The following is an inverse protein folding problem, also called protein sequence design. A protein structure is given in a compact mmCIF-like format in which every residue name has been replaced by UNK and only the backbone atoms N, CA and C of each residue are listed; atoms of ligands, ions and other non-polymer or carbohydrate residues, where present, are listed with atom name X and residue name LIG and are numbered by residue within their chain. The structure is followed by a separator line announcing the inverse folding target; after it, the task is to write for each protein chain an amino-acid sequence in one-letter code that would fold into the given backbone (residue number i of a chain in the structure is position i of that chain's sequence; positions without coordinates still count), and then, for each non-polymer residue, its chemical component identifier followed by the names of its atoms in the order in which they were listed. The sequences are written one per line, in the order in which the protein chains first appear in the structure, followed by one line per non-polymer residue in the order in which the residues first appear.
data_IF_948062403396
#
_entry.id   IF_948062403396
#
_cell.length_a   1.000
_cell.length_b   1.000
_cell.length_c   1.000
_cell.angle_alpha   90.00
_cell.angle_beta   90.00
_cell.angle_gamma   90.00
#
_symmetry.space_group_name_H-M   'P 1'
#
loop_
_entity.id
_entity.type
_entity.pdbx_description
1 polymer ?
#
# COMPACT_ATOMS: atom_id res chain seq x y z
N UNK A 1 -8.97 -42.99 -5.33
CA UNK A 1 -8.76 -41.90 -6.62
C UNK A 1 -7.91 -41.30 -5.61
N UNK A 2 -6.49 -41.11 -6.32
CA UNK A 2 -5.26 -40.64 -5.58
C UNK A 2 -5.21 -39.41 -6.65
N UNK A 3 -5.54 -38.62 -5.13
CA UNK A 3 -5.74 -36.82 -5.77
C UNK A 3 -4.28 -36.59 -6.01
N UNK A 4 -4.36 -36.02 -7.41
CA UNK A 4 -3.24 -35.79 -7.64
C UNK A 4 -2.92 -34.17 -7.24
N UNK A 5 -1.00 -34.34 -6.66
CA UNK A 5 -0.50 -33.25 -5.96
C UNK A 5 -0.62 -32.18 -6.85
N UNK A 6 -1.02 -30.83 -6.59
CA UNK A 6 -1.55 -29.81 -7.22
C UNK A 6 -0.43 -29.45 -7.77
N UNK A 7 0.58 -29.21 -7.40
CA UNK A 7 2.11 -29.24 -7.11
C UNK A 7 3.05 -29.68 -7.93
N UNK A 8 2.31 -30.67 -8.73
CA UNK A 8 3.16 -31.69 -9.41
C UNK A 8 3.50 -31.24 -10.81
N UNK A 9 5.36 -31.03 -10.50
CA UNK A 9 6.03 -30.82 -12.05
C UNK A 9 6.14 -32.00 -12.65
N UNK A 10 5.83 -31.68 -14.20
CA UNK A 10 5.13 -33.18 -15.16
C UNK A 10 6.66 -33.37 -15.72
N UNK A 11 7.74 -32.42 -16.01
CA UNK A 11 8.98 -32.67 -16.34
C UNK A 11 10.04 -31.91 -15.85
N UNK A 12 11.06 -32.67 -14.39
CA UNK A 12 11.16 -31.41 -13.51
C UNK A 12 12.68 -31.25 -14.26
N UNK A 13 13.17 -32.06 -15.32
CA UNK A 13 14.69 -32.09 -15.56
C UNK A 13 14.27 -31.54 -17.04
N UNK A 14 13.70 -30.60 -17.63
CA UNK A 14 13.35 -29.71 -18.21
C UNK A 14 13.46 -27.93 -17.97
N UNK A 15 13.44 -28.22 -16.58
CA UNK A 15 14.51 -26.84 -15.89
C UNK A 15 15.61 -26.42 -15.86
N UNK A 16 16.03 -25.68 -15.95
CA UNK A 16 17.29 -25.08 -15.48
C UNK A 16 16.66 -24.65 -14.04
N UNK A 17 17.71 -25.34 -12.99
CA UNK A 17 17.78 -24.35 -11.50
C UNK A 17 18.66 -23.83 -10.99
N UNK A 18 18.89 -22.85 -10.41
CA UNK A 18 17.67 -22.61 -9.15
C UNK A 18 16.49 -21.77 -9.98
N UNK A 19 15.23 -22.42 -9.95
CA UNK A 19 13.90 -21.99 -10.32
C UNK A 19 12.92 -21.92 -9.64
N UNK A 20 12.06 -20.59 -10.09
CA UNK A 20 10.99 -20.63 -8.96
C UNK A 20 9.81 -21.11 -10.06
N UNK A 21 8.62 -21.88 -9.42
CA UNK A 21 7.66 -22.39 -10.42
C UNK A 21 6.44 -21.52 -9.78
N UNK A 22 5.55 -21.38 -10.49
CA UNK A 22 4.54 -20.43 -10.09
C UNK A 22 3.40 -21.44 -10.83
N UNK A 23 2.42 -21.56 -10.10
CA UNK A 23 0.97 -22.43 -9.86
C UNK A 23 0.30 -21.86 -10.76
N UNK A 24 -0.05 -21.70 -11.82
CA UNK A 24 -1.38 -20.32 -12.11
C UNK A 24 -2.80 -20.65 -11.81
N UNK A 25 -2.87 -21.78 -11.79
CA UNK A 25 -4.40 -22.29 -11.31
C UNK A 25 -4.36 -22.29 -9.30
N UNK A 26 -3.18 -22.04 -9.06
CA UNK A 26 -3.60 -22.40 -7.20
C UNK A 26 -3.25 -20.33 -6.89
N UNK A 27 -2.92 -19.18 -7.96
CA UNK A 27 -2.78 -18.19 -8.05
C UNK A 27 -4.36 -17.69 -8.38
N UNK A 28 -4.51 -17.94 -9.64
CA UNK A 28 -6.23 -17.58 -9.64
C UNK A 28 -7.25 -18.40 -8.16
N UNK A 29 -6.93 -18.96 -7.67
CA UNK A 29 -7.87 -20.15 -6.99
C UNK A 29 -7.46 -19.38 -5.43
N UNK A 30 -6.44 -18.31 -5.40
CA UNK A 30 -5.75 -17.62 -3.93
C UNK A 30 -6.56 -16.70 -4.52
N UNK A 31 -6.52 -15.64 -5.57
CA UNK A 31 -7.04 -14.60 -5.68
C UNK A 31 -8.38 -14.45 -5.74
N UNK A 32 -9.01 -15.70 -5.86
CA UNK A 32 -10.60 -16.05 -5.99
C UNK A 32 -11.04 -15.61 -4.42
N UNK A 33 -10.00 -16.63 -3.78
CA UNK A 33 -10.43 -16.85 -2.22
C UNK A 33 -9.91 -15.13 -1.43
N UNK A 34 -9.43 -14.94 -1.79
CA UNK A 34 -9.06 -13.43 -1.05
C UNK A 34 -10.53 -12.46 -1.33
N UNK A 35 -10.33 -12.20 -2.62
CA UNK A 35 -11.55 -11.26 -2.88
C UNK A 35 -13.15 -11.97 -2.19
N UNK A 36 -13.25 -13.19 -2.07
CA UNK A 36 -14.41 -13.86 -1.09
C UNK A 36 -14.20 -13.21 0.30
N UNK A 37 -12.72 -13.16 0.60
CA UNK A 37 -13.12 -13.09 2.22
C UNK A 37 -12.77 -11.48 2.68
N UNK A 38 -12.67 -10.72 1.94
CA UNK A 38 -12.96 -9.27 1.71
C UNK A 38 -14.36 -8.40 1.93
N UNK A 39 -14.96 -9.42 0.85
CA UNK A 39 -16.47 -8.72 0.34
C UNK A 39 -16.35 -8.12 -0.48
N UNK A 40 -15.47 -8.68 -1.80
CA UNK A 40 -15.05 -8.05 -3.06
C UNK A 40 -13.66 -7.23 -3.42
N UNK A 41 -13.40 -7.49 -4.71
CA UNK A 41 -12.20 -7.03 -5.01
C UNK A 41 -11.85 -5.77 -4.71
N UNK A 42 -12.84 -5.09 -5.18
CA UNK A 42 -12.88 -3.41 -4.91
C UNK A 42 -12.38 -3.05 -3.39
N UNK A 43 -12.58 -3.81 -2.31
CA UNK A 43 -12.13 -3.60 -1.18
C UNK A 43 -10.55 -3.82 -1.32
N UNK A 44 -9.50 -4.42 -1.78
CA UNK A 44 -7.86 -5.07 -1.94
C UNK A 44 -7.59 -4.29 -2.91
N UNK A 45 -6.12 -3.69 -1.70
CA UNK A 45 -5.19 -3.10 -2.19
C UNK A 45 -4.05 -4.27 -1.70
N UNK A 46 -3.83 -4.68 -2.96
CA UNK A 46 -2.38 -6.14 -2.50
C UNK A 46 -0.91 -5.59 -2.57
N UNK A 47 -0.23 -6.32 -1.77
CA UNK A 47 1.24 -5.54 -1.75
C UNK A 47 1.51 -6.74 -2.58
N UNK A 48 2.47 -5.98 -3.85
CA UNK A 48 3.75 -6.76 -4.94
C UNK A 48 4.31 -7.47 -4.28
N UNK A 49 4.86 -6.78 -3.09
CA UNK A 49 6.30 -7.32 -2.30
C UNK A 49 6.23 -8.92 -2.39
N UNK A 50 5.50 -9.86 -2.32
CA UNK A 50 4.89 -10.99 -2.13
C UNK A 50 5.59 -11.73 -3.62
N UNK A 51 5.21 -11.09 -4.86
CA UNK A 51 5.54 -11.65 -5.79
C UNK A 51 6.39 -11.41 -6.53
N UNK A 52 6.41 -9.68 -6.80
CA UNK A 52 7.25 -8.79 -7.73
C UNK A 52 7.39 -9.51 -8.83
N UNK A 53 5.77 -9.67 -9.78
CA UNK A 53 5.56 -10.50 -10.99
C UNK A 53 4.00 -9.53 -12.00
N UNK A 54 4.40 -8.85 -12.51
CA UNK A 54 3.71 -8.22 -13.40
C UNK A 54 2.62 -8.68 -14.07
N UNK A 55 3.06 -10.37 -14.23
CA UNK A 55 1.85 -10.98 -14.80
C UNK A 55 0.92 -11.05 -13.60
N UNK A 56 1.44 -11.43 -12.55
CA UNK A 56 0.38 -11.86 -11.55
C UNK A 56 -0.39 -10.59 -11.12
N UNK A 57 0.05 -9.40 -11.08
CA UNK A 57 -0.52 -7.94 -10.96
C UNK A 57 -1.50 -8.06 -11.81
N UNK A 58 -1.21 -7.82 -13.27
CA UNK A 58 -2.12 -8.16 -14.01
C UNK A 58 -3.64 -8.92 -13.61
N UNK A 59 -3.37 -10.23 -13.93
CA UNK A 59 -4.28 -11.41 -13.05
C UNK A 59 -5.05 -10.63 -11.57
N UNK A 60 -4.52 -9.92 -11.47
CA UNK A 60 -5.66 -9.52 -9.56
C UNK A 60 -5.84 -8.06 -10.10
N UNK A 61 -5.74 -7.34 -11.13
CA UNK A 61 -6.05 -6.12 -11.74
C UNK A 61 -7.54 -6.73 -12.46
N UNK A 62 -7.40 -7.61 -13.34
CA UNK A 62 -8.66 -8.01 -14.01
C UNK A 62 -9.94 -8.62 -13.49
N UNK A 63 -9.68 -8.90 -11.70
CA UNK A 63 -10.68 -9.18 -11.22
C UNK A 63 -11.43 -7.82 -10.42
N UNK A 64 -10.70 -6.56 -10.39
CA UNK A 64 -10.76 -5.77 -10.10
C UNK A 64 -10.39 -5.10 -8.67
N UNK A 65 -8.84 -5.77 -8.54
CA UNK A 65 -8.98 -5.09 -7.03
C UNK A 65 -8.55 -3.59 -7.20
N UNK A 66 -8.68 -2.52 -6.01
CA UNK A 66 -8.34 -1.23 -6.48
C UNK A 66 -6.94 -0.48 -6.72
N UNK A 67 -6.23 -1.17 -6.02
CA UNK A 67 -4.63 -1.37 -6.79
C UNK A 67 -3.19 -1.44 -5.63
N UNK A 68 -2.53 -1.01 -5.56
CA UNK A 68 -1.41 -1.49 -5.32
C UNK A 68 -0.44 -1.25 -4.16
N UNK A 69 -0.40 -2.06 -2.81
CA UNK A 69 0.73 -1.50 -2.07
C UNK A 69 2.09 -1.64 -2.22
N UNK A 70 2.97 -1.19 -2.39
CA UNK A 70 4.55 -1.28 -2.93
C UNK A 70 5.58 -0.75 -1.93
N UNK A 71 7.26 -1.53 -1.65
CA UNK A 71 8.02 -1.82 -0.79
C UNK A 71 9.11 -0.82 -1.71
N UNK A 72 9.35 -0.71 -2.63
CA UNK A 72 10.23 -0.12 -3.60
C UNK A 72 10.02 1.20 -4.66
N UNK A 73 10.57 1.83 -5.25
CA UNK A 73 10.18 2.73 -6.29
C UNK A 73 10.17 1.49 -7.95
N UNK A 74 10.70 0.33 -7.58
CA UNK A 74 10.61 -0.33 -8.76
C UNK A 74 9.51 -1.29 -8.80
N UNK A 75 8.69 -1.48 -7.89
CA UNK A 75 7.50 -2.43 -7.65
C UNK A 75 6.71 -1.44 -7.60
N UNK A 76 6.60 -0.18 -7.48
CA UNK A 76 5.62 0.99 -7.51
C UNK A 76 5.55 1.17 -9.25
N UNK A 77 6.36 1.56 -10.13
CA UNK A 77 6.87 1.38 -11.10
C UNK A 77 6.51 -0.04 -11.90
N UNK A 78 6.50 -0.94 -11.36
CA UNK A 78 5.99 -2.51 -11.75
C UNK A 78 4.67 -2.64 -12.03
N UNK A 79 3.66 -2.05 -11.08
CA UNK A 79 2.54 -2.13 -10.79
C UNK A 79 1.79 -1.02 -11.59
N UNK A 80 2.20 0.28 -11.29
CA UNK A 80 1.71 1.06 -12.86
C UNK A 80 1.74 1.01 -14.02
N UNK A 81 3.23 0.03 -14.50
CA UNK A 81 3.14 -0.35 -16.16
C UNK A 81 2.09 -1.39 -15.98
N UNK A 82 1.59 -2.34 -15.09
CA UNK A 82 0.71 -3.42 -15.28
C UNK A 82 -0.78 -2.88 -15.33
N UNK A 83 -0.67 -1.71 -14.70
CA UNK A 83 -2.22 -0.94 -15.50
C UNK A 83 -2.86 -0.77 -13.74
N UNK A 84 -1.97 -0.19 -12.81
CA UNK A 84 -2.92 0.16 -11.55
C UNK A 84 -3.25 1.29 -11.78
N UNK A 85 -4.48 1.38 -11.05
CA UNK A 85 -5.29 2.64 -11.21
C UNK A 85 -4.55 3.86 -9.94
N UNK A 86 -4.82 3.12 -8.67
CA UNK A 86 -4.19 3.32 -7.70
C UNK A 86 -2.85 2.51 -6.74
N UNK A 87 -1.44 3.01 -6.60
CA UNK A 87 -0.58 2.58 -5.86
C UNK A 87 -0.10 3.34 -4.97
N UNK A 88 0.45 2.37 -3.81
CA UNK A 88 0.95 3.67 -2.44
C UNK A 88 2.68 2.72 -2.36
N UNK A 89 3.37 3.62 -2.35
CA UNK A 89 4.33 3.15 -2.30
C UNK A 89 4.60 3.31 -0.23
N UNK A 90 4.63 1.81 0.18
CA UNK A 90 4.10 1.96 1.68
C UNK A 90 5.78 1.82 2.44
N UNK A 91 6.77 2.55 2.17
CA UNK A 91 7.98 2.28 3.15
C UNK A 91 8.13 3.90 2.97
N UNK A 92 8.35 4.54 3.89
CA UNK A 92 8.77 5.92 4.02
C UNK A 92 10.28 6.45 2.72
N UNK A 93 10.26 7.67 2.51
CA UNK A 93 11.80 8.43 2.25
C UNK A 93 12.07 9.65 2.15
N UNK A 94 13.48 9.75 2.85
CA UNK A 94 13.57 10.75 3.35
C UNK A 94 15.14 11.04 2.28
N UNK A 95 15.33 10.21 1.40
CA UNK A 95 16.58 10.38 0.55
C UNK A 95 16.28 11.56 -0.59
N UNK A 96 16.58 12.15 -0.77
CA UNK A 96 16.77 13.21 -2.06
C UNK A 96 16.44 12.91 -3.16
N UNK A 97 17.12 12.11 -3.62
CA UNK A 97 17.38 11.03 -4.95
C UNK A 97 16.18 10.29 -5.14
N UNK A 98 15.35 9.22 -4.33
CA UNK A 98 14.72 8.50 -3.85
C UNK A 98 13.17 9.60 -4.56
N UNK A 99 12.98 10.48 -3.60
CA UNK A 99 12.23 11.08 -3.86
C UNK A 99 11.83 12.21 -4.64
N UNK A 100 12.79 12.79 -5.48
CA UNK A 100 12.69 13.02 -6.76
C UNK A 100 12.55 11.99 -7.98
N UNK A 101 12.89 10.44 -7.42
CA UNK A 101 12.20 9.60 -8.82
C UNK A 101 10.80 9.42 -8.51
N UNK A 102 10.55 9.56 -7.00
CA UNK A 102 9.09 9.46 -6.94
C UNK A 102 8.00 10.51 -8.13
N UNK A 103 8.69 11.25 -7.55
CA UNK A 103 8.58 12.63 -8.55
C UNK A 103 8.21 12.51 -9.76
N UNK A 104 8.87 11.68 -10.07
CA UNK A 104 9.44 11.38 -11.97
C UNK A 104 7.88 10.56 -12.57
N UNK A 105 7.98 9.44 -11.36
CA UNK A 105 6.87 8.24 -11.41
C UNK A 105 5.89 9.18 -11.60
N UNK A 106 5.31 9.72 -10.67
CA UNK A 106 4.02 10.40 -10.43
C UNK A 106 3.63 11.61 -11.17
N UNK A 107 4.66 11.81 -12.21
CA UNK A 107 4.00 12.67 -13.35
C UNK A 107 4.33 12.15 -14.76
N UNK A 108 5.03 10.66 -14.75
CA UNK A 108 4.42 9.87 -15.90
C UNK A 108 3.16 9.26 -15.65
N UNK A 109 2.46 8.89 -14.34
CA UNK A 109 1.40 8.48 -14.30
C UNK A 109 0.60 8.96 -13.34
N UNK A 110 0.29 10.62 -14.38
CA UNK A 110 -0.64 11.97 -13.49
C UNK A 110 -2.37 11.71 -13.77
N UNK A 111 -2.55 10.45 -14.27
CA UNK A 111 -4.00 10.11 -14.60
C UNK A 111 -4.09 9.17 -13.60
N UNK A 112 -3.33 8.46 -12.73
CA UNK A 112 -3.43 7.63 -11.18
C UNK A 112 -3.25 8.12 -10.40
N UNK A 113 -3.78 7.61 -9.34
CA UNK A 113 -3.87 7.65 -7.91
C UNK A 113 -2.03 7.02 -7.61
N UNK A 114 -1.33 7.99 -6.85
CA UNK A 114 0.04 7.66 -6.92
C UNK A 114 0.66 8.41 -5.46
N UNK A 115 0.82 7.63 -4.29
CA UNK A 115 0.68 7.60 -2.79
C UNK A 115 2.06 7.78 -2.39
N UNK A 116 2.64 8.36 -1.83
CA UNK A 116 3.60 8.15 -0.78
C UNK A 116 3.20 8.04 1.22
N UNK A 117 4.19 7.13 1.52
CA UNK A 117 3.28 7.13 2.52
C UNK A 117 4.59 7.98 3.74
N UNK A 118 3.57 8.53 4.91
CA UNK A 118 4.57 9.50 5.52
C UNK A 118 4.17 9.17 6.46
N UNK A 119 5.18 9.30 7.92
CA UNK A 119 4.85 9.01 9.28
C UNK A 119 5.94 9.76 10.48
N UNK A 120 6.60 10.71 9.61
CA UNK A 120 7.63 11.53 10.07
C UNK A 120 7.86 13.34 9.23
N UNK A 121 7.78 14.42 10.29
CA UNK A 121 7.85 15.50 9.27
C UNK A 121 9.22 16.03 8.47
N UNK A 122 9.87 15.06 8.46
CA UNK A 122 11.28 14.66 7.74
C UNK A 122 10.36 14.47 6.23
N UNK A 123 9.66 13.24 5.99
CA UNK A 123 9.11 12.94 5.21
C UNK A 123 8.13 14.33 4.57
N UNK A 124 7.56 14.74 5.15
CA UNK A 124 6.85 15.72 4.75
C UNK A 124 7.69 17.20 4.00
N UNK A 125 8.62 17.13 4.68
CA UNK A 125 9.88 18.47 4.38
C UNK A 125 9.90 18.20 2.77
N UNK A 126 10.54 16.91 2.79
CA UNK A 126 11.54 16.59 1.65
C UNK A 126 10.76 16.27 0.30
N UNK A 127 9.48 15.84 0.56
CA UNK A 127 8.39 15.79 -0.59
C UNK A 127 7.88 16.89 -0.90
N UNK A 128 7.49 18.04 0.26
CA UNK A 128 7.27 19.68 -0.63
C UNK A 128 8.24 20.04 -1.09
N UNK A 129 9.13 20.11 -0.26
CA UNK A 129 10.27 20.61 -1.39
C UNK A 129 10.74 20.38 -2.30
N UNK A 130 10.83 18.80 -3.02
CA UNK A 130 10.73 18.41 -4.29
C UNK A 130 9.43 18.86 -5.52
N UNK A 131 8.37 18.58 -4.63
CA UNK A 131 7.58 19.16 -5.52
C UNK A 131 7.33 20.71 -5.58
N UNK A 132 7.14 21.56 -4.99
CA UNK A 132 7.55 22.83 -4.82
C UNK A 132 8.09 23.10 -5.99
N UNK A 133 9.72 23.02 -5.87
CA UNK A 133 10.60 23.02 -6.55
C UNK A 133 10.64 22.26 -8.18
N UNK A 134 9.40 21.65 -8.40
CA UNK A 134 9.14 21.13 -9.74
C UNK A 134 7.74 21.31 -10.32
N UNK A 135 7.32 22.40 -9.18
CA UNK A 135 5.80 22.93 -9.32
C UNK A 135 4.98 21.61 -9.87
N UNK A 136 5.00 20.76 -8.99
CA UNK A 136 4.23 19.36 -9.34
C UNK A 136 3.43 19.40 -7.86
N UNK A 137 2.19 18.55 -7.80
CA UNK A 137 1.64 18.33 -6.78
C UNK A 137 1.77 16.76 -6.62
N UNK A 138 2.32 15.87 -5.29
CA UNK A 138 2.38 15.06 -5.05
C UNK A 138 1.56 14.25 -3.64
N UNK A 139 0.98 13.55 -3.87
CA UNK A 139 0.13 12.84 -3.26
C UNK A 139 0.93 11.96 -1.90
N UNK A 140 0.11 11.98 -0.96
CA UNK A 140 1.04 11.56 0.69
C UNK A 140 -0.42 10.93 1.75
N UNK A 141 -0.09 9.59 1.89
CA UNK A 141 -0.83 9.34 3.25
C UNK A 141 -0.18 9.00 4.25
N UNK A 142 -0.59 9.53 5.42
CA UNK A 142 0.03 9.58 6.65
C UNK A 142 -0.51 7.99 7.41
N UNK A 143 1.17 8.01 7.67
CA UNK A 143 1.36 6.59 8.27
C UNK A 143 1.39 6.39 9.80
N UNK A 144 0.11 5.78 10.06
CA UNK A 144 -0.05 5.27 11.31
C UNK A 144 0.43 4.48 12.25
N UNK A 145 1.46 4.10 13.41
CA UNK A 145 1.90 3.17 13.87
C UNK A 145 0.57 2.49 14.83
N UNK A 146 0.52 1.64 15.00
CA UNK A 146 -1.09 0.85 15.91
C UNK A 146 0.46 -0.15 17.02
N UNK A 147 1.41 0.14 17.00
CA UNK A 147 1.95 -0.92 18.01
C UNK A 147 2.92 -2.03 17.07
N UNK A 148 3.30 -1.66 16.02
CA UNK A 148 4.48 -2.57 15.40
C UNK A 148 5.70 -1.80 15.17
N UNK A 149 6.04 -0.74 15.95
CA UNK A 149 7.07 -0.02 16.07
C UNK A 149 8.12 -0.18 15.03
N UNK A 150 7.42 0.10 13.73
CA UNK A 150 8.84 0.16 13.22
C UNK A 150 8.58 1.27 11.81
N UNK A 151 7.17 2.18 11.67
CA UNK A 151 7.27 3.49 10.80
C UNK A 151 5.85 3.50 11.01
N UNK A 152 5.61 5.02 10.90
CA UNK A 152 3.93 5.61 11.28
C UNK A 152 4.17 6.67 12.22
N UNK A 153 4.00 7.45 12.80
CA UNK A 153 3.63 8.81 13.51
C UNK A 153 2.68 7.71 14.83
N UNK A 154 2.84 8.17 15.81
CA UNK A 154 2.30 7.82 17.40
C UNK A 154 0.54 8.13 17.32
N UNK A 155 -0.26 7.23 17.61
CA UNK A 155 -1.73 8.16 17.63
C UNK A 155 -2.34 8.80 18.59
N UNK A 156 -1.22 9.73 18.63
CA UNK A 156 -1.46 11.09 19.49
C UNK A 156 -1.22 12.42 19.14
N UNK A 157 -0.87 13.43 19.54
CA UNK A 157 -0.19 14.63 18.95
C UNK A 157 0.68 14.28 17.74
N UNK A 158 1.53 13.61 17.12
CA UNK A 158 2.51 13.60 16.61
C UNK A 158 1.25 13.03 15.23
N UNK A 159 0.65 12.33 14.95
CA UNK A 159 -0.65 12.24 14.35
C UNK A 159 -1.22 13.48 13.78
N UNK A 160 -1.56 14.30 14.53
CA UNK A 160 -2.08 15.45 14.26
C UNK A 160 -1.48 16.32 13.76
N UNK A 161 -0.16 16.44 14.45
CA UNK A 161 0.90 17.75 13.82
C UNK A 161 1.35 17.32 12.73
N UNK A 162 1.63 15.93 11.95
CA UNK A 162 2.13 15.11 10.74
C UNK A 162 0.91 15.70 9.95
N UNK A 163 -0.33 15.92 9.94
CA UNK A 163 -1.20 16.16 8.95
C UNK A 163 -1.60 17.10 8.95
N UNK A 164 -1.50 17.92 9.74
CA UNK A 164 -1.40 20.00 9.69
C UNK A 164 -0.33 20.31 8.94
N UNK A 165 0.25 19.83 8.70
CA UNK A 165 2.21 19.84 8.16
C UNK A 165 2.05 19.35 6.84
N UNK A 166 1.42 18.43 6.53
CA UNK A 166 0.64 18.25 5.10
C UNK A 166 0.07 19.16 4.39
N UNK A 167 -1.47 19.22 5.36
CA UNK A 167 -2.20 20.39 4.84
C UNK A 167 -1.51 21.94 4.81
N UNK A 168 -0.80 22.42 5.55
CA UNK A 168 0.11 23.70 5.45
C UNK A 168 1.00 23.48 4.21
N UNK A 169 1.53 22.23 3.49
CA UNK A 169 2.24 22.18 2.18
C UNK A 169 1.40 22.41 0.81
N UNK A 170 1.22 23.54 0.36
CA UNK A 170 0.55 23.72 -0.96
C UNK A 170 0.87 22.42 -2.01
N UNK A 171 2.01 21.94 -1.97
CA UNK A 171 2.66 21.10 -2.84
C UNK A 171 2.01 19.67 -2.51
N UNK A 172 1.62 19.72 -1.69
CA UNK A 172 1.05 18.08 -1.18
C UNK A 172 -0.35 17.78 -1.17
N UNK A 173 -0.83 16.61 -1.45
CA UNK A 173 -1.80 16.26 -0.93
C UNK A 173 -2.22 15.04 -0.51
N UNK A 174 -3.29 15.54 0.68
CA UNK A 174 -3.33 14.18 1.66
C UNK A 174 -4.04 13.18 1.42
N UNK A 175 -4.15 11.87 0.76
CA UNK A 175 -4.82 10.58 0.23
C UNK A 175 -5.39 10.20 1.11
N UNK A 176 -5.66 10.47 2.87
CA UNK A 176 -6.00 9.57 3.69
C UNK A 176 -4.92 9.13 4.73
N UNK A 177 -5.16 7.67 5.75
CA UNK A 177 -4.48 7.12 6.60
C UNK A 177 -3.56 5.84 5.84
N UNK A 178 -2.82 5.58 6.56
CA UNK A 178 -2.10 4.42 6.18
C UNK A 178 -1.55 3.85 7.68
N UNK A 179 -2.46 2.31 7.75
CA UNK A 179 -2.03 1.97 9.15
C UNK A 179 -1.83 0.29 8.56
N UNK A 180 -0.91 -0.06 9.21
CA UNK A 180 -0.57 -1.81 9.23
C UNK A 180 -0.44 -2.68 10.75
N UNK A 181 -0.78 -3.39 10.75
CA UNK A 181 -1.31 -4.18 11.50
C UNK A 181 -0.31 -5.28 11.88
N UNK A 182 0.92 -5.73 11.49
CA UNK A 182 1.61 -6.75 10.98
C UNK A 182 1.72 -7.51 12.29
N UNK A 183 1.90 -7.00 13.54
CA UNK A 183 2.52 -7.27 14.35
C UNK A 183 1.08 -8.61 14.94
N UNK A 184 0.37 -8.42 14.92
CA UNK A 184 -0.81 -9.33 15.18
C UNK A 184 -1.05 -10.77 14.57
N UNK A 185 -0.56 -11.59 15.16
CA UNK A 185 -0.26 -12.72 15.08
C UNK A 185 -1.28 -13.82 15.16
N UNK A 186 -2.60 -13.45 15.95
CA UNK A 186 -3.35 -14.37 16.94
C UNK A 186 -3.79 -15.80 15.63
N UNK A 187 -3.62 -16.65 16.00
CA UNK A 187 -4.23 -17.62 15.50
C UNK A 187 -5.50 -18.03 15.09
N UNK A 188 -5.92 -17.22 16.58
CA UNK A 188 -7.80 -17.53 16.47
C UNK A 188 -8.66 -16.34 16.14
N UNK A 189 -9.70 -16.32 15.16
CA UNK A 189 -10.27 -15.79 14.25
C UNK A 189 -10.83 -14.60 14.80
N UNK A 190 -11.34 -14.88 16.51
CA UNK A 190 -12.19 -14.10 17.52
C UNK A 190 -10.82 -12.56 17.89
N UNK A 191 -9.60 -13.21 18.29
CA UNK A 191 -9.12 -12.82 18.77
C UNK A 191 -8.46 -11.94 17.42
N UNK A 192 -8.36 -11.75 16.35
CA UNK A 192 -7.34 -10.93 15.36
C UNK A 192 -8.83 -10.13 15.18
N UNK A 193 -10.08 -10.37 15.22
CA UNK A 193 -11.10 -9.51 14.79
C UNK A 193 -11.27 -8.36 15.70
N UNK A 194 -10.98 -8.78 17.34
CA UNK A 194 -10.76 -8.00 18.31
C UNK A 194 -9.74 -7.00 18.50
N UNK A 195 -8.55 -7.37 17.74
CA UNK A 195 -7.34 -6.90 17.74
C UNK A 195 -7.55 -5.61 16.61
N UNK A 196 -8.25 -6.44 15.50
CA UNK A 196 -8.32 -5.00 14.41
C UNK A 196 -9.49 -4.15 14.99
N UNK A 197 -10.44 -4.68 15.80
CA UNK A 197 -11.59 -3.82 16.02
C UNK A 197 -10.65 -2.56 16.88
N UNK A 198 -9.69 -2.88 17.80
CA UNK A 198 -9.12 -1.81 19.33
C UNK A 198 -8.28 -0.92 18.09
N UNK A 199 -7.65 -1.68 17.12
CA UNK A 199 -6.84 0.01 16.05
C UNK A 199 -8.19 0.62 15.35
N UNK A 200 -9.20 -0.03 15.05
CA UNK A 200 -10.21 1.34 14.35
C UNK A 200 -10.36 1.55 15.63
N UNK A 201 -10.97 1.33 16.88
CA UNK A 201 -11.82 2.30 17.74
C UNK A 201 -10.80 3.61 18.06
N UNK A 202 -9.25 2.81 18.18
CA UNK A 202 -8.51 4.33 18.80
C UNK A 202 -7.94 4.91 17.72
N UNK A 203 -8.32 4.73 16.34
CA UNK A 203 -8.21 5.60 15.24
C UNK A 203 -9.30 6.64 15.25
N UNK A 204 -10.56 5.99 15.89
CA UNK A 204 -11.66 6.85 15.84
C UNK A 204 -11.71 8.20 16.85
N UNK A 205 -10.76 7.56 17.90
CA UNK A 205 -10.44 8.21 18.97
C UNK A 205 -9.14 9.88 18.88
N UNK A 206 -8.34 9.69 17.52
CA UNK A 206 -7.66 10.56 17.23
C UNK A 206 -8.57 11.85 17.02
N UNK A 207 -7.78 12.90 17.87
CA UNK A 207 -8.38 14.47 17.84
C UNK A 207 -8.17 14.75 16.62
N UNK A 208 -9.26 15.22 15.59
CA UNK A 208 -9.37 15.77 14.15
C UNK A 208 -9.49 14.64 13.32
N UNK A 209 -9.53 13.82 13.11
CA UNK A 209 -9.85 12.31 12.40
C UNK A 209 -11.07 12.81 11.89
N UNK A 210 -12.45 13.03 12.76
CA UNK A 210 -13.59 13.37 12.07
C UNK A 210 -13.52 14.62 11.11
N UNK A 211 -12.88 16.00 11.66
CA UNK A 211 -12.68 16.72 10.79
C UNK A 211 -11.97 16.65 8.98
N UNK A 212 -10.46 15.33 9.43
CA UNK A 212 -10.19 14.96 8.27
C UNK A 212 -10.90 14.15 7.23
N UNK A 213 -11.91 13.47 8.00
CA UNK A 213 -12.95 12.76 7.09
C UNK A 213 -13.87 13.50 6.50
N UNK A 214 -14.46 14.76 7.09
CA UNK A 214 -15.71 15.60 6.54
C UNK A 214 -14.82 16.70 5.14
N UNK A 215 -13.64 16.90 5.48
CA UNK A 215 -12.77 17.55 4.39
C UNK A 215 -13.05 16.97 2.96
N UNK A 216 -12.32 15.31 3.01
CA UNK A 216 -12.16 14.64 2.03
C UNK A 216 -13.15 14.03 1.67
N UNK A 217 -14.36 14.15 1.83
CA UNK A 217 -16.06 13.88 1.34
C UNK A 217 -16.27 15.15 0.42
N UNK A 218 -15.88 15.87 0.17
CA UNK A 218 -15.51 17.12 -0.98
C UNK A 218 -14.92 17.32 -1.88
N UNK A 219 -14.08 16.67 -2.43
CA UNK A 219 -13.59 16.40 -3.47
C UNK A 219 -13.65 14.92 -4.06
#
# INVERSE_FOLDING_TARGET
MIEQDPYRIADPDGLETPAMVVFEEMVDHNIAALCDMVGGAANLMVHVKTHKSEAIARKQLAVGIAGFKCATLRELEMALEAGAPEAILAYPMVQRRKVERFADISATYDDRKVYAAVGDPRHVDVLAQIAQNRSQKLAVMVDLDVGMHRTGAGLDEEATALYSAIHAAPSLICGGLHVYDGHEHFRDPSARNAAAQRHVDDLKTLKGLNEITEDEKSI
#
